data_IF_088233200858
#
_entry.id   IF_088233200858
#
_cell.length_a   1.000
_cell.length_b   1.000
_cell.length_c   1.000
_cell.angle_alpha   90.00
_cell.angle_beta   90.00
_cell.angle_gamma   90.00
#
_symmetry.space_group_name_H-M   'P 1'
#
loop_
_entity.id
_entity.type
_entity.pdbx_description
1 polymer ?
#
# COMPACT_ATOMS: atom_id res chain seq x y z
N UNK A 1 39.31 -20.98 14.57
CA UNK A 1 39.64 -20.23 15.50
C UNK A 1 38.64 -19.87 16.72
N UNK A 2 39.03 -20.29 17.80
CA UNK A 2 38.41 -21.02 19.71
C UNK A 2 37.53 -19.89 19.23
N UNK A 3 36.32 -20.06 19.74
CA UNK A 3 35.09 -18.54 20.29
C UNK A 3 35.80 -18.81 21.76
N UNK A 4 35.96 -17.39 22.16
CA UNK A 4 36.20 -17.20 23.89
C UNK A 4 35.14 -17.52 24.58
N UNK A 5 35.26 -18.40 25.59
CA UNK A 5 34.33 -18.77 26.80
C UNK A 5 33.45 -17.51 27.33
N UNK A 6 33.70 -15.97 27.49
CA UNK A 6 33.51 -14.95 28.49
C UNK A 6 32.75 -14.42 27.04
N UNK A 7 32.73 -14.88 25.78
CA UNK A 7 32.08 -13.85 24.44
C UNK A 7 30.95 -13.80 24.20
N UNK A 8 29.97 -14.69 25.29
CA UNK A 8 28.37 -14.43 25.15
C UNK A 8 28.15 -13.68 26.64
N UNK A 9 28.91 -13.58 27.40
CA UNK A 9 28.48 -12.81 28.81
C UNK A 9 28.69 -11.38 28.54
N UNK A 10 29.48 -11.01 28.23
CA UNK A 10 30.29 -10.02 27.89
C UNK A 10 29.42 -9.27 27.01
N UNK A 11 28.87 -9.62 25.96
CA UNK A 11 27.59 -9.25 24.37
C UNK A 11 26.72 -9.16 25.34
N UNK A 12 25.83 -9.93 26.37
CA UNK A 12 24.85 -9.96 27.54
C UNK A 12 24.91 -8.47 28.67
N UNK A 13 26.20 -8.51 29.21
CA UNK A 13 26.21 -7.63 29.82
C UNK A 13 26.03 -6.12 28.67
N UNK A 14 26.73 -6.23 27.59
CA UNK A 14 26.53 -4.78 26.78
C UNK A 14 25.14 -4.52 26.14
N UNK A 15 24.07 -5.75 26.16
CA UNK A 15 22.79 -5.40 25.48
C UNK A 15 22.20 -5.35 26.96
N UNK A 16 22.14 -5.52 28.03
CA UNK A 16 21.88 -5.04 29.58
C UNK A 16 22.03 -3.05 29.75
N UNK A 17 23.26 -3.30 29.47
CA UNK A 17 23.95 -1.87 29.42
C UNK A 17 23.28 -1.21 28.66
N UNK A 18 23.07 -1.39 26.99
CA UNK A 18 22.10 -0.36 26.40
C UNK A 18 20.79 -0.05 26.31
N UNK A 19 19.85 -1.22 27.09
CA UNK A 19 18.92 -1.19 27.29
C UNK A 19 18.59 -0.47 28.48
N UNK A 20 19.53 -0.30 29.78
CA UNK A 20 19.75 0.51 30.71
C UNK A 20 19.40 1.72 30.38
N UNK A 21 20.22 2.33 29.43
CA UNK A 21 20.86 3.77 29.18
C UNK A 21 19.36 4.14 27.98
N UNK A 22 18.57 3.70 27.59
CA UNK A 22 17.66 3.83 26.80
C UNK A 22 16.85 4.16 27.61
N UNK A 23 16.59 3.14 28.79
CA UNK A 23 15.11 3.60 29.86
C UNK A 23 15.80 4.93 30.65
N UNK A 24 16.69 5.58 30.69
CA UNK A 24 17.60 6.26 31.43
C UNK A 24 17.69 7.29 30.35
N UNK A 25 17.00 7.54 29.45
CA UNK A 25 17.05 8.39 28.39
C UNK A 25 18.66 9.48 28.31
N UNK A 26 19.40 8.62 28.50
CA UNK A 26 21.00 9.05 27.95
C UNK A 26 21.32 9.05 27.07
N UNK A 27 20.98 10.26 26.18
CA UNK A 27 21.25 10.18 24.46
C UNK A 27 22.74 10.51 24.61
N UNK A 28 23.67 11.04 25.73
CA UNK A 28 24.99 11.19 24.92
C UNK A 28 25.72 10.04 25.03
N UNK A 29 25.51 9.05 26.09
CA UNK A 29 25.78 7.58 26.48
C UNK A 29 25.25 6.63 25.13
N UNK A 30 24.22 6.31 24.78
CA UNK A 30 23.60 6.23 23.47
C UNK A 30 24.08 6.14 22.45
N UNK A 31 24.55 7.56 22.19
CA UNK A 31 25.61 7.67 21.49
C UNK A 31 26.48 6.80 20.57
N UNK A 32 27.26 6.95 21.60
CA UNK A 32 28.58 6.51 22.14
C UNK A 32 28.50 5.31 22.36
N UNK A 33 27.72 4.23 22.72
CA UNK A 33 27.34 3.14 23.18
C UNK A 33 26.69 2.13 21.53
N UNK A 34 26.20 3.40 20.77
CA UNK A 34 25.46 2.62 19.91
C UNK A 34 26.76 1.94 18.72
N UNK A 35 27.84 3.54 19.00
CA UNK A 35 29.30 2.89 17.82
C UNK A 35 29.64 1.86 18.27
N UNK A 36 29.78 1.67 19.87
CA UNK A 36 31.06 0.49 20.07
C UNK A 36 30.23 -0.76 19.81
N UNK A 37 28.87 -0.85 19.73
CA UNK A 37 28.23 -1.83 19.33
C UNK A 37 28.24 -2.54 18.10
N UNK A 38 28.07 -1.82 17.07
CA UNK A 38 28.16 -1.77 15.33
C UNK A 38 29.58 -2.04 15.47
N UNK A 39 30.58 -1.46 16.23
CA UNK A 39 32.39 -2.06 16.02
C UNK A 39 32.12 -3.44 16.70
N UNK A 40 31.65 -4.08 17.36
CA UNK A 40 31.32 -5.39 17.83
C UNK A 40 30.85 -6.07 16.87
N UNK A 41 29.91 -5.85 15.86
CA UNK A 41 29.09 -6.43 14.86
C UNK A 41 27.37 -6.34 15.56
N UNK A 42 27.49 -5.85 16.04
CA UNK A 42 25.83 -5.85 16.25
C UNK A 42 24.96 -4.75 14.96
N UNK A 43 23.67 -5.54 15.27
CA UNK A 43 23.16 -5.08 13.52
C UNK A 43 22.04 -3.60 14.32
N UNK A 44 22.37 -3.00 12.94
CA UNK A 44 20.79 -2.19 13.07
C UNK A 44 20.11 -2.28 13.81
N UNK A 45 19.36 -3.53 13.26
CA UNK A 45 18.08 -4.82 13.51
C UNK A 45 18.23 -4.99 15.18
N UNK A 46 19.39 -5.94 15.55
CA UNK A 46 19.54 -6.22 16.82
C UNK A 46 19.46 -4.52 17.64
N UNK A 47 20.05 -3.46 17.52
CA UNK A 47 19.79 -2.58 18.28
C UNK A 47 18.52 -1.76 18.56
N UNK A 48 17.74 -1.54 17.21
CA UNK A 48 16.24 -1.63 17.43
C UNK A 48 15.57 -2.51 18.15
N UNK A 49 15.70 -3.66 18.00
CA UNK A 49 14.81 -4.78 18.74
C UNK A 49 15.38 -4.59 20.43
N UNK A 50 16.51 -4.29 20.58
CA UNK A 50 16.71 -4.05 22.20
C UNK A 50 16.01 -2.67 22.54
N UNK A 51 15.84 -1.63 21.86
CA UNK A 51 15.44 -0.50 22.06
C UNK A 51 13.96 -1.05 22.37
N UNK A 52 13.78 -1.74 21.21
CA UNK A 52 11.54 -1.89 21.83
C UNK A 52 11.44 -2.76 23.03
N UNK A 53 12.57 -3.92 23.28
CA UNK A 53 12.50 -4.90 24.66
C UNK A 53 12.90 -3.64 25.91
N UNK A 54 13.47 -2.53 25.61
CA UNK A 54 13.96 -1.48 26.61
C UNK A 54 12.57 -1.04 27.32
N UNK A 55 11.73 -0.51 26.25
CA UNK A 55 10.38 0.23 26.11
C UNK A 55 9.28 -0.36 26.22
N UNK A 56 9.09 -1.79 26.20
CA UNK A 56 7.82 -3.03 26.33
C UNK A 56 7.47 -2.34 27.70
N UNK A 57 7.97 -2.23 28.83
CA UNK A 57 7.27 -1.79 30.26
C UNK A 57 7.76 -0.22 30.24
N UNK A 58 6.59 -0.14 30.48
CA UNK A 58 6.31 1.81 30.63
C UNK A 58 6.16 2.28 31.79
N UNK A 59 6.79 1.52 33.22
CA UNK A 59 7.22 1.08 34.59
C UNK A 59 8.70 1.61 34.56
N UNK A 60 9.24 1.28 33.52
CA UNK A 60 10.66 1.26 33.17
C UNK A 60 11.58 2.20 32.90
N UNK A 61 10.68 2.99 32.17
CA UNK A 61 11.26 4.03 31.57
C UNK A 61 10.94 5.42 32.15
N UNK A 62 11.94 6.54 32.31
CA UNK A 62 11.92 7.99 32.24
C UNK A 62 10.15 8.37 32.25
N UNK A 63 10.03 9.23 32.93
CA UNK A 63 8.68 10.11 33.03
C UNK A 63 8.43 10.84 31.89
N UNK A 64 9.98 11.36 31.28
CA UNK A 64 10.16 11.96 30.27
C UNK A 64 10.35 11.85 28.78
N UNK A 65 10.29 10.53 28.64
CA UNK A 65 10.72 9.76 27.69
C UNK A 65 9.82 10.20 26.84
N UNK A 66 10.33 10.23 25.64
CA UNK A 66 9.61 9.99 24.09
C UNK A 66 9.70 9.05 23.35
N UNK A 67 9.24 8.02 22.99
CA UNK A 67 9.61 7.00 21.95
C UNK A 67 9.67 7.47 20.40
N UNK A 68 11.06 7.69 20.29
CA UNK A 68 11.49 8.09 18.43
C UNK A 68 10.65 7.25 17.60
N UNK A 69 9.23 7.91 17.23
CA UNK A 69 7.94 7.11 16.63
C UNK A 69 8.87 7.30 14.83
N UNK A 70 10.00 7.43 14.48
CA UNK A 70 10.76 7.50 13.26
C UNK A 70 10.98 5.93 13.44
N UNK A 71 11.44 5.09 14.38
CA UNK A 71 11.70 3.30 14.19
C UNK A 71 10.86 2.60 13.75
N UNK A 72 9.26 3.40 14.44
CA UNK A 72 8.03 2.59 13.77
C UNK A 72 7.68 2.95 12.43
N UNK A 73 8.28 4.03 11.48
CA UNK A 73 7.70 3.77 10.16
C UNK A 73 8.69 3.14 9.65
N UNK A 74 7.78 2.37 9.14
CA UNK A 74 8.59 0.94 7.86
C UNK A 74 9.06 2.22 6.59
N UNK A 75 9.99 2.02 6.21
CA UNK A 75 10.85 2.99 5.06
C UNK A 75 10.07 1.88 3.91
N UNK A 76 8.67 2.63 3.64
CA UNK A 76 7.94 2.39 2.30
C UNK A 76 8.40 2.82 1.37
N UNK A 77 9.77 2.10 0.62
CA UNK A 77 9.99 2.48 -0.54
C UNK A 77 8.82 1.46 -1.54
N UNK A 78 7.85 2.83 -1.38
CA UNK A 78 6.68 2.87 -2.64
C UNK A 78 6.11 1.28 -2.85
N UNK A 79 5.48 0.72 -1.79
CA UNK A 79 4.88 -0.58 -2.64
C UNK A 79 3.11 0.31 -2.48
N UNK A 80 2.62 1.26 -3.57
CA UNK A 80 1.21 1.25 -3.61
C UNK A 80 0.60 0.35 -4.54
N UNK A 81 -0.42 -0.06 -4.35
CA UNK A 81 -1.17 -0.49 -5.53
C UNK A 81 -1.40 0.86 -7.02
N UNK A 82 -1.12 0.85 -7.72
CA UNK A 82 -1.31 1.19 -9.02
C UNK A 82 -2.87 2.52 -9.00
N UNK A 83 -3.76 1.39 -7.86
CA UNK A 83 -4.96 2.14 -7.90
C UNK A 83 -5.17 3.02 -6.85
N UNK A 84 -4.50 3.26 -6.22
CA UNK A 84 -4.54 3.98 -4.72
C UNK A 84 -5.00 5.61 -5.00
N UNK A 85 -5.80 6.08 -4.53
CA UNK A 85 -6.35 7.49 -4.89
C UNK A 85 -6.52 8.39 -3.32
N UNK A 86 -4.84 7.72 -2.76
CA UNK A 86 -4.41 8.85 -1.70
C UNK A 86 -4.22 10.50 -2.09
N UNK A 87 -4.65 11.50 -1.78
CA UNK A 87 -3.79 12.57 -1.67
C UNK A 87 -2.00 12.91 -2.12
N UNK A 88 -2.01 11.99 -1.46
CA UNK A 88 0.06 12.11 -1.71
C UNK A 88 -0.10 11.64 -3.07
N UNK A 89 -0.82 10.37 -3.64
CA UNK A 89 -0.19 9.51 -4.79
C UNK A 89 -0.88 9.65 -6.23
N UNK A 90 -2.30 10.68 -5.91
CA UNK A 90 -3.20 11.23 -7.27
C UNK A 90 -2.16 11.64 -8.04
N UNK A 91 -0.85 12.57 -7.64
CA UNK A 91 -0.57 13.74 -8.41
C UNK A 91 0.65 12.65 -9.32
N UNK A 92 0.82 11.86 -8.64
CA UNK A 92 1.93 10.59 -9.33
C UNK A 92 1.26 9.33 -9.90
N UNK A 93 0.20 8.99 -9.56
CA UNK A 93 -0.83 8.29 -11.06
C UNK A 93 -1.58 8.75 -11.97
N UNK A 94 -1.38 10.35 -12.15
CA UNK A 94 -2.14 11.01 -13.56
C UNK A 94 -0.86 10.92 -14.62
N UNK A 95 -0.04 10.65 -14.06
CA UNK A 95 1.31 10.63 -15.18
C UNK A 95 0.92 9.36 -16.30
N UNK A 96 0.97 9.84 -17.48
CA UNK A 96 0.31 8.37 -18.63
C UNK A 96 1.73 7.37 -18.20
N UNK A 97 1.51 5.88 -18.36
CA UNK A 97 2.84 5.06 -18.30
C UNK A 97 2.76 3.89 -19.23
N UNK A 98 4.20 3.32 -19.43
CA UNK A 98 4.33 2.38 -20.78
C UNK A 98 3.52 0.90 -20.04
N UNK A 99 3.96 -0.24 -20.99
CA UNK A 99 3.41 -1.79 -20.76
C UNK A 99 4.09 -1.76 -19.76
N UNK A 100 5.59 -1.20 -19.59
CA UNK A 100 6.32 -1.84 -18.12
C UNK A 100 6.19 -0.87 -17.10
N UNK A 101 4.95 -0.25 -17.21
CA UNK A 101 4.87 0.71 -15.77
C UNK A 101 5.77 1.44 -15.42
N UNK A 102 6.64 2.13 -16.04
CA UNK A 102 7.48 3.55 -16.25
C UNK A 102 6.58 4.94 -16.66
N UNK A 103 6.78 5.72 -15.68
CA UNK A 103 6.00 7.16 -16.41
C UNK A 103 6.49 7.19 -17.90
N UNK A 104 5.71 7.67 -18.54
CA UNK A 104 6.31 8.35 -19.72
C UNK A 104 7.06 9.98 -19.77
N UNK A 105 8.37 9.57 -20.61
CA UNK A 105 8.81 11.06 -20.52
C UNK A 105 9.22 11.41 -22.12
N UNK A 106 9.66 12.89 -22.20
CA UNK A 106 10.10 13.12 -23.71
C UNK A 106 8.86 13.08 -24.36
N UNK A 107 9.38 12.71 -25.76
CA UNK A 107 8.19 12.58 -26.84
C UNK A 107 7.47 11.40 -26.68
N UNK A 108 7.81 10.52 -25.87
CA UNK A 108 6.66 9.69 -25.52
C UNK A 108 5.67 9.92 -24.81
N UNK A 109 5.60 10.89 -23.68
CA UNK A 109 4.35 11.31 -23.49
C UNK A 109 3.89 12.71 -24.25
N UNK A 110 4.71 13.66 -25.35
CA UNK A 110 4.12 14.26 -26.13
C UNK A 110 2.92 13.52 -26.86
N UNK A 111 3.71 12.45 -27.57
CA UNK A 111 2.62 11.55 -28.40
C UNK A 111 1.14 11.45 -27.54
N UNK A 112 1.50 10.72 -26.78
CA UNK A 112 0.38 9.89 -25.61
C UNK A 112 -0.67 11.31 -25.48
N UNK A 113 -0.16 12.91 -25.03
CA UNK A 113 -0.76 13.78 -24.95
C UNK A 113 -1.80 14.32 -26.52
N UNK A 114 -1.02 14.47 -27.39
CA UNK A 114 -1.75 14.59 -28.69
C UNK A 114 -2.41 13.49 -29.12
N UNK A 115 -2.42 12.20 -28.95
CA UNK A 115 -3.55 10.88 -29.01
C UNK A 115 -4.43 11.00 -28.24
N UNK A 116 -4.25 11.77 -26.62
CA UNK A 116 -5.91 11.73 -26.32
C UNK A 116 -6.06 13.08 -26.47
N UNK A 117 -5.95 14.64 -26.97
CA UNK A 117 -6.54 15.55 -27.22
C UNK A 117 -6.77 15.05 -28.47
N UNK A 118 -6.59 14.31 -30.07
CA UNK A 118 -7.58 13.88 -31.01
C UNK A 118 -8.37 12.91 -30.67
N UNK A 119 -8.45 11.76 -29.74
CA UNK A 119 -9.53 11.15 -29.17
C UNK A 119 -10.47 11.93 -28.39
N UNK A 120 -10.42 12.52 -27.68
CA UNK A 120 -11.15 13.95 -27.32
C UNK A 120 -11.92 14.62 -28.37
N UNK A 121 -11.33 15.10 -29.36
CA UNK A 121 -12.20 15.73 -30.27
C UNK A 121 -12.58 15.02 -31.08
N UNK A 122 -12.71 13.67 -31.37
CA UNK A 122 -13.10 12.88 -32.13
C UNK A 122 -14.58 12.41 -31.37
N UNK A 123 -14.35 12.29 -29.94
CA UNK A 123 -15.28 11.76 -29.08
C UNK A 123 -16.30 13.00 -29.00
N UNK A 124 -16.37 13.96 -29.15
CA UNK A 124 -16.76 15.30 -29.57
C UNK A 124 -17.90 15.68 -30.40
N UNK A 125 -17.22 15.00 -31.80
CA UNK A 125 -17.61 15.20 -33.50
C UNK A 125 -18.66 14.24 -33.11
N UNK A 126 -18.24 12.67 -32.60
CA UNK A 126 -19.43 11.69 -32.79
C UNK A 126 -20.59 11.89 -31.99
N UNK A 127 -20.81 12.92 -30.87
CA UNK A 127 -22.10 13.12 -29.77
C UNK A 127 -22.41 14.12 -30.55
N UNK A 128 -22.24 14.73 -31.44
CA UNK A 128 -22.53 15.97 -32.30
C UNK A 128 -23.79 15.16 -33.54
N UNK A 129 -23.13 14.24 -34.34
CA UNK A 129 -24.21 13.66 -34.93
C UNK A 129 -25.55 13.13 -34.78
N UNK A 130 -26.48 14.01 -35.42
CA UNK A 130 -28.09 13.45 -35.07
C UNK A 130 -28.32 12.15 -35.48
N UNK A 131 -28.56 11.54 -34.57
CA UNK A 131 -29.02 9.93 -35.33
C UNK A 131 -29.72 9.91 -36.02
N UNK A 132 -30.38 9.25 -36.93
CA UNK A 132 -31.28 9.46 -37.88
C UNK A 132 -32.62 8.68 -37.05
N UNK A 133 -32.17 7.96 -35.71
CA UNK A 133 -32.92 7.14 -35.43
C UNK A 133 -34.27 7.83 -34.72
N UNK A 134 -34.23 9.10 -34.52
CA UNK A 134 -35.15 9.86 -33.60
C UNK A 134 -36.47 9.88 -34.44
N UNK A 135 -36.85 9.60 -36.23
CA UNK A 135 -37.51 10.24 -36.57
C UNK A 135 -38.53 9.13 -37.31
N UNK A 136 -38.57 7.26 -36.49
CA UNK A 136 -38.60 6.93 -36.92
C UNK A 136 -39.99 5.76 -36.15
N UNK A 137 -40.17 6.59 -35.08
CA UNK A 137 -41.15 5.72 -33.79
C UNK A 137 -42.44 6.56 -33.76
N UNK A 138 -42.70 6.85 -34.44
CA UNK A 138 -44.40 6.91 -34.58
C UNK A 138 -45.39 6.51 -35.39
N UNK A 139 -45.22 4.88 -35.53
CA UNK A 139 -45.86 3.78 -36.55
C UNK A 139 -45.73 2.36 -35.91
N UNK A 140 -45.52 2.23 -34.79
CA UNK A 140 -45.79 0.60 -34.21
C UNK A 140 -47.26 0.24 -34.56
N UNK A 141 -47.69 -0.69 -35.28
CA UNK A 141 -48.80 -1.40 -35.38
C UNK A 141 -49.09 -1.62 -33.72
N UNK A 142 -50.15 -2.03 -33.25
CA UNK A 142 -50.60 -2.35 -32.12
C UNK A 142 -51.05 -4.33 -32.55
N UNK A 143 -49.58 -4.62 -32.08
CA UNK A 143 -49.66 -6.30 -31.80
C UNK A 143 -49.34 -6.75 -30.30
N UNK A 144 -50.43 -6.84 -29.69
CA UNK A 144 -50.18 -7.56 -28.35
C UNK A 144 -49.61 -8.95 -28.91
N UNK A 145 -48.56 -9.76 -28.23
CA UNK A 145 -48.32 -11.05 -28.26
C UNK A 145 -49.03 -11.88 -27.24
N UNK A 146 -49.82 -12.69 -27.50
CA UNK A 146 -50.66 -13.61 -26.53
C UNK A 146 -49.81 -14.02 -25.79
N UNK A 147 -50.34 -14.24 -24.23
CA UNK A 147 -49.62 -15.12 -23.22
C UNK A 147 -49.79 -16.36 -23.10
N UNK A 148 -48.70 -17.15 -23.72
CA UNK A 148 -48.93 -18.85 -23.28
C UNK A 148 -46.70 -18.76 -23.46
N UNK A 149 -46.43 -18.63 -22.85
CA UNK A 149 -45.14 -19.83 -22.34
C UNK A 149 -44.97 -20.15 -20.93
N UNK A 150 -44.73 -21.60 -21.00
CA UNK A 150 -45.05 -21.94 -19.36
C UNK A 150 -43.53 -21.66 -18.73
N UNK A 151 -43.13 -20.97 -17.72
CA UNK A 151 -41.88 -21.12 -17.06
C UNK A 151 -41.40 -22.31 -16.92
N UNK A 152 -40.56 -22.30 -17.26
CA UNK A 152 -39.05 -23.31 -16.77
C UNK A 152 -38.35 -23.23 -15.73
N UNK A 153 -38.62 -23.54 -14.88
CA UNK A 153 -37.83 -23.36 -13.63
C UNK A 153 -36.31 -23.77 -14.00
N UNK A 154 -35.54 -23.27 -14.14
CA UNK A 154 -34.07 -23.68 -14.47
C UNK A 154 -33.61 -24.44 -13.17
N UNK A 155 -33.85 -24.79 -11.68
CA UNK A 155 -33.19 -25.35 -10.83
C UNK A 155 -34.17 -26.58 -10.47
N UNK A 156 -34.13 -27.94 -11.08
CA UNK A 156 -34.98 -29.23 -10.84
C UNK A 156 -34.89 -29.46 -9.26
N UNK A 157 -35.29 -29.29 -8.24
CA UNK A 157 -35.13 -29.81 -7.03
C UNK A 157 -37.06 -30.27 -6.94
N UNK A 158 -37.16 -31.29 -6.78
CA UNK A 158 -37.98 -31.92 -5.94
C UNK A 158 -38.10 -31.77 -4.44
N UNK A 159 -38.97 -30.94 -3.56
CA UNK A 159 -38.82 -30.99 -1.83
C UNK A 159 -39.64 -32.08 -1.72
N UNK A 160 -38.73 -32.92 -1.19
CA UNK A 160 -38.84 -34.20 -0.54
C UNK A 160 -39.53 -33.56 0.66
N UNK A 161 -40.70 -33.43 1.36
CA UNK A 161 -41.27 -33.68 2.62
C UNK A 161 -40.73 -34.66 3.36
N UNK A 162 -39.82 -34.51 4.28
CA UNK A 162 -40.10 -35.61 5.16
C UNK A 162 -41.25 -35.08 6.29
N UNK A 163 -42.19 -36.01 6.93
CA UNK A 163 -43.18 -35.72 8.15
C UNK A 163 -41.88 -35.83 9.19
#
# INVERSE_FOLDING_TARGET
MSRSPFADEWRACLREHYKQTVRENDHATLTTLTGVLTNVGFREDELRALTLEATMRAEDVADDFVPNLDILTPQMENRHPAECQCPSCVGENLVPHDADGQPLTGDALQAAEEEARWAAERSRMLVATPTIADELDSAAPDETPDEDYPRQDPDGFTQLNLF
#
